data_IF_336988006770
#
_entry.id   IF_336988006770
#
_cell.length_a   1.000
_cell.length_b   1.000
_cell.length_c   1.000
_cell.angle_alpha   90.00
_cell.angle_beta   90.00
_cell.angle_gamma   90.00
#
_symmetry.space_group_name_H-M   'P 1'
#
loop_
_entity.id
_entity.type
_entity.pdbx_description
1 polymer ?
#
# COMPACT_ATOMS: atom_id res chain seq x y z
N UNK A 1 -0.45 -5.83 13.98
CA UNK A 1 0.38 -5.11 13.57
C UNK A 1 1.61 -6.21 13.90
N UNK A 2 2.29 -7.19 12.93
CA UNK A 2 3.43 -7.59 13.12
C UNK A 2 4.67 -7.26 12.78
N UNK A 3 5.46 -7.00 13.86
CA UNK A 3 6.70 -6.69 13.87
C UNK A 3 7.82 -8.10 13.33
N UNK A 4 7.98 -7.78 12.21
CA UNK A 4 8.69 -9.04 11.70
C UNK A 4 9.90 -8.81 10.34
N UNK A 5 10.96 -8.63 10.53
CA UNK A 5 11.31 -9.03 9.38
C UNK A 5 11.77 -10.36 8.77
N UNK A 6 11.44 -10.39 7.58
CA UNK A 6 11.04 -11.12 6.63
C UNK A 6 12.40 -11.35 6.01
N UNK A 7 13.00 -12.74 6.03
CA UNK A 7 13.95 -13.82 5.53
C UNK A 7 13.36 -14.63 5.04
N UNK A 8 12.31 -15.35 4.17
CA UNK A 8 12.46 -16.55 3.74
C UNK A 8 13.21 -17.24 2.98
N UNK A 9 14.26 -18.15 3.51
CA UNK A 9 14.64 -18.99 2.72
C UNK A 9 13.15 -20.56 2.57
N UNK A 10 13.27 -20.76 1.80
CA UNK A 10 12.57 -22.05 0.98
C UNK A 10 12.91 -23.63 2.37
N UNK A 11 12.37 -23.45 3.44
CA UNK A 11 12.03 -24.13 4.70
C UNK A 11 10.56 -23.70 5.06
N UNK A 12 9.94 -25.75 5.75
CA UNK A 12 9.09 -25.63 6.32
C UNK A 12 9.87 -24.96 8.18
N UNK A 13 9.65 -23.58 8.38
CA UNK A 13 9.36 -23.42 10.10
C UNK A 13 8.37 -23.21 10.43
N UNK A 14 7.78 -23.39 11.41
CA UNK A 14 6.72 -23.12 11.83
C UNK A 14 6.91 -21.42 12.68
N UNK A 15 6.23 -20.29 11.54
CA UNK A 15 6.43 -19.00 11.68
C UNK A 15 5.21 -18.36 12.76
N UNK A 16 6.01 -18.32 13.83
CA UNK A 16 4.75 -17.27 14.70
C UNK A 16 4.66 -15.95 14.51
N UNK A 17 3.85 -15.23 14.47
CA UNK A 17 3.61 -14.12 14.18
C UNK A 17 2.60 -13.37 15.73
N UNK A 18 3.59 -11.84 16.09
CA UNK A 18 2.56 -11.53 17.31
C UNK A 18 2.04 -10.22 16.49
N UNK A 19 0.88 -9.55 17.08
CA UNK A 19 0.13 -7.93 16.10
C UNK A 19 -1.10 -7.96 17.12
N UNK A 20 -1.15 -6.44 17.06
CA UNK A 20 -2.39 -5.98 17.46
C UNK A 20 -3.22 -5.36 16.63
N UNK A 21 -4.36 -6.18 16.65
CA UNK A 21 -5.97 -6.28 16.08
C UNK A 21 -6.03 -4.72 15.94
N UNK A 22 -6.96 -4.03 15.07
CA UNK A 22 -7.30 -2.82 14.60
C UNK A 22 -8.78 -3.20 14.62
N UNK A 23 -9.81 -1.91 15.09
CA UNK A 23 -11.41 -2.30 14.77
C UNK A 23 -11.98 -2.85 13.25
N UNK A 24 -12.88 -3.97 13.69
CA UNK A 24 -13.75 -3.70 12.39
C UNK A 24 -13.32 -4.90 11.23
N UNK A 25 -13.47 -6.18 11.16
CA UNK A 25 -14.07 -7.10 10.37
C UNK A 25 -15.31 -7.75 10.90
N UNK A 26 -16.27 -6.51 11.55
CA UNK A 26 -17.66 -7.52 11.09
C UNK A 26 -18.08 -6.81 10.09
N UNK A 27 -18.45 -7.45 9.08
CA UNK A 27 -19.13 -7.26 7.64
C UNK A 27 -18.32 -6.89 6.84
N UNK A 28 -17.53 -8.03 6.15
CA UNK A 28 -17.17 -8.09 4.38
C UNK A 28 -17.77 -9.32 4.16
N UNK A 29 -19.07 -10.06 4.28
CA UNK A 29 -19.36 -10.77 2.97
C UNK A 29 -19.70 -10.25 1.48
N UNK A 30 -18.88 -10.81 1.00
CA UNK A 30 -19.55 -10.31 -0.47
C UNK A 30 -20.57 -10.35 -1.12
N UNK A 31 -21.23 -9.54 -1.59
CA UNK A 31 -22.22 -9.41 -2.17
C UNK A 31 -22.00 -8.69 -3.62
N UNK A 32 -21.71 -8.98 -4.79
CA UNK A 32 -21.71 -8.50 -6.20
C UNK A 32 -23.46 -7.94 -6.51
N UNK A 33 -23.87 -6.67 -6.83
CA UNK A 33 -24.33 -6.32 -8.34
C UNK A 33 -24.82 -4.78 -8.73
N UNK A 34 -25.00 -4.66 -9.38
CA UNK A 34 -25.50 -3.61 -10.40
C UNK A 34 -25.81 -2.78 -9.98
N UNK A 35 -26.02 -1.47 -11.15
CA UNK A 35 -25.62 -0.91 -12.41
C UNK A 35 -26.12 0.27 -12.34
N UNK A 36 -25.25 1.49 -13.51
CA UNK A 36 -25.63 2.48 -14.58
C UNK A 36 -26.42 3.63 -13.85
N UNK A 37 -25.85 4.81 -14.04
CA UNK A 37 -26.69 5.61 -14.83
C UNK A 37 -25.22 6.76 -15.52
N UNK A 38 -25.27 7.05 -16.77
CA UNK A 38 -24.57 8.27 -17.04
C UNK A 38 -24.84 9.71 -16.84
N UNK A 39 -24.18 10.24 -16.73
CA UNK A 39 -24.35 11.79 -17.18
C UNK A 39 -23.04 12.17 -17.06
N UNK A 40 -22.82 13.14 -18.17
CA UNK A 40 -21.76 13.88 -18.46
C UNK A 40 -21.15 15.39 -17.61
N UNK A 41 -20.10 15.67 -16.55
CA UNK A 41 -19.42 17.04 -16.99
C UNK A 41 -17.67 16.42 -16.12
N UNK A 42 -17.28 17.28 -16.28
CA UNK A 42 -16.06 17.28 -16.19
C UNK A 42 -15.28 16.82 -15.14
N UNK A 43 -15.49 15.97 -14.65
CA UNK A 43 -14.88 15.76 -13.03
C UNK A 43 -14.04 14.36 -13.47
N UNK A 44 -14.16 13.85 -14.45
CA UNK A 44 -13.41 12.55 -14.71
C UNK A 44 -12.15 12.33 -14.45
N UNK A 45 -11.33 11.97 -13.67
CA UNK A 45 -9.97 11.51 -13.27
C UNK A 45 -10.14 10.05 -13.37
N UNK A 46 -11.12 9.25 -12.55
CA UNK A 46 -11.30 8.07 -12.03
C UNK A 46 -11.47 7.66 -13.90
N UNK A 47 -10.54 6.86 -13.72
CA UNK A 47 -10.38 6.01 -15.19
C UNK A 47 -11.58 4.96 -15.32
N UNK A 48 -12.67 5.59 -16.00
CA UNK A 48 -13.91 5.08 -16.40
C UNK A 48 -13.75 4.22 -17.58
N UNK A 49 -13.69 2.78 -17.29
CA UNK A 49 -13.52 2.14 -18.70
C UNK A 49 -11.91 1.46 -18.82
N UNK A 50 -11.30 1.03 -18.40
CA UNK A 50 -10.42 0.86 -18.41
C UNK A 50 -9.67 -0.14 -17.37
N UNK A 51 -10.97 -1.24 -16.82
CA UNK A 51 -10.25 -2.00 -15.79
C UNK A 51 -9.73 -3.14 -16.80
N UNK A 52 -9.78 -3.10 -18.08
CA UNK A 52 -8.54 -3.77 -19.01
C UNK A 52 -7.17 -3.88 -18.50
N UNK A 53 -6.59 -2.71 -18.51
CA UNK A 53 -5.59 -2.57 -18.42
C UNK A 53 -4.71 -2.22 -17.24
N UNK A 54 -5.78 -2.88 -15.53
CA UNK A 54 -5.41 -3.06 -14.32
C UNK A 54 -4.26 -4.76 -14.20
N UNK A 55 -3.31 -4.15 -13.60
CA UNK A 55 -2.31 -5.71 -13.14
C UNK A 55 -3.50 -6.13 -11.69
N UNK A 56 -4.43 -6.05 -11.48
CA UNK A 56 -5.02 -6.54 -10.74
C UNK A 56 -6.40 -6.12 -10.22
N UNK A 57 -7.54 -6.85 -9.37
CA UNK A 57 -8.67 -6.31 -8.50
C UNK A 57 -8.22 -5.06 -7.65
N UNK A 58 -9.24 -4.38 -7.44
CA UNK A 58 -8.94 -3.40 -6.56
C UNK A 58 -9.38 -3.93 -5.10
N UNK A 59 -9.19 -3.64 -4.39
CA UNK A 59 -9.24 -3.96 -2.63
C UNK A 59 -10.08 -2.49 -2.17
N UNK A 60 -11.14 -2.69 -1.71
CA UNK A 60 -11.90 -1.36 -1.11
C UNK A 60 -11.02 -0.92 -0.20
N UNK A 61 -11.11 0.24 0.14
CA UNK A 61 -10.08 1.05 1.49
C UNK A 61 -11.31 0.55 2.54
N UNK A 62 -10.59 0.79 3.31
CA UNK A 62 -11.64 0.93 4.92
C UNK A 62 -11.86 2.54 4.82
N UNK A 63 -12.84 2.70 5.51
CA UNK A 63 -13.59 3.74 6.49
C UNK A 63 -12.84 4.54 6.70
N UNK A 64 -12.67 6.03 7.03
CA UNK A 64 -11.81 6.55 7.26
C UNK A 64 -11.73 6.48 9.36
N UNK A 65 -12.91 6.21 9.92
CA UNK A 65 -13.01 5.82 10.87
C UNK A 65 -12.58 4.62 11.50
N UNK A 66 -12.28 3.98 10.29
CA UNK A 66 -11.34 2.54 10.71
C UNK A 66 -10.14 2.81 9.99
N UNK A 67 -9.69 3.56 9.51
CA UNK A 67 -8.35 3.75 9.51
C UNK A 67 -7.76 4.46 10.55
N UNK A 68 -8.33 5.68 11.08
CA UNK A 68 -7.95 6.17 12.05
C UNK A 68 -7.91 5.59 13.47
N UNK A 69 -8.65 4.68 14.04
CA UNK A 69 -7.97 3.75 14.70
C UNK A 69 -6.81 2.74 14.49
N UNK A 70 -6.03 2.21 12.87
CA UNK A 70 -4.87 2.17 13.02
C UNK A 70 -3.79 2.88 13.53
N UNK A 71 -2.26 2.46 13.99
CA UNK A 71 -1.48 2.75 14.37
C UNK A 71 -0.57 3.59 13.27
N UNK A 72 -0.40 4.91 13.38
CA UNK A 72 0.33 5.15 12.15
C UNK A 72 1.72 4.88 11.70
N UNK A 73 2.50 4.08 12.69
CA UNK A 73 3.49 3.23 12.36
C UNK A 73 3.67 1.68 12.34
N UNK A 74 3.85 0.80 11.44
CA UNK A 74 4.01 -0.83 11.67
C UNK A 74 3.65 -1.53 10.28
N UNK A 75 3.25 -2.61 10.16
CA UNK A 75 2.60 -3.34 9.24
C UNK A 75 1.41 -3.71 8.92
N UNK A 76 0.67 -3.55 8.08
CA UNK A 76 -0.80 -4.27 8.05
C UNK A 76 -0.15 -5.49 7.20
N UNK A 77 -0.69 -6.57 8.00
CA UNK A 77 -0.93 -7.68 6.52
C UNK A 77 -2.91 -7.71 6.68
N UNK A 78 -2.58 -8.23 5.38
CA UNK A 78 -4.46 -8.87 5.48
C UNK A 78 -4.13 -10.16 4.98
N UNK A 79 -5.07 -10.83 5.69
CA UNK A 79 -5.71 -12.46 5.94
C UNK A 79 -6.50 -12.55 5.14
N UNK A 80 -6.73 -13.65 4.53
CA UNK A 80 -7.80 -14.52 4.08
C UNK A 80 -8.06 -15.45 5.12
N UNK A 81 -9.38 -16.47 5.27
CA UNK A 81 -9.75 -16.86 6.18
C UNK A 81 -10.59 -18.02 5.86
N UNK A 82 -10.34 -19.39 5.80
CA UNK A 82 -10.77 -20.64 5.25
C UNK A 82 -11.78 -20.64 6.12
N UNK A 83 -13.01 -20.88 5.52
CA UNK A 83 -14.19 -21.39 5.73
C UNK A 83 -14.26 -22.05 7.03
N UNK A 84 -13.53 -23.14 6.89
CA UNK A 84 -13.43 -24.31 7.90
C UNK A 84 -12.46 -24.02 9.17
N UNK A 85 -12.42 -22.03 9.55
CA UNK A 85 -11.38 -22.03 10.52
C UNK A 85 -12.13 -21.66 11.55
N UNK A 86 -12.47 -22.43 12.31
CA UNK A 86 -13.45 -22.12 13.75
C UNK A 86 -12.76 -21.20 14.66
N UNK A 87 -11.30 -20.66 14.81
CA UNK A 87 -11.13 -20.00 16.52
C UNK A 87 -10.84 -18.75 15.60
N UNK A 88 -11.44 -18.10 14.60
CA UNK A 88 -11.68 -16.46 14.48
C UNK A 88 -12.32 -15.89 15.41
N UNK A 89 -13.66 -16.37 16.14
CA UNK A 89 -14.63 -15.96 16.84
C UNK A 89 -13.85 -15.40 18.11
N UNK A 90 -12.74 -16.15 18.41
CA UNK A 90 -11.70 -15.94 19.90
C UNK A 90 -10.99 -14.35 20.02
N UNK A 91 -11.06 -13.66 18.60
CA UNK A 91 -10.55 -12.35 18.32
C UNK A 91 -11.45 -11.50 18.43
N UNK A 92 -12.09 -10.95 19.78
CA UNK A 92 -12.85 -10.03 20.08
C UNK A 92 -12.60 -8.93 20.88
N UNK A 93 -12.37 -7.95 19.56
CA UNK A 93 -12.71 -6.42 19.55
C UNK A 93 -10.93 -6.24 19.41
N UNK A 94 -11.10 -5.06 18.93
CA UNK A 94 -9.82 -3.81 19.01
C UNK A 94 -8.68 -4.44 19.84
N UNK A 95 -7.79 -3.74 19.80
CA UNK A 95 -6.70 -3.57 20.84
C UNK A 95 -5.54 -4.82 21.56
N UNK A 96 -6.55 -5.75 21.20
CA UNK A 96 -5.54 -7.21 21.31
C UNK A 96 -4.24 -7.44 20.76
N UNK A 97 -3.44 -8.05 21.60
CA UNK A 97 -2.10 -8.61 20.97
C UNK A 97 -2.60 -10.11 20.74
N UNK A 98 -2.12 -10.40 19.20
CA UNK A 98 -2.72 -11.70 18.74
C UNK A 98 -1.34 -12.34 18.17
N UNK A 99 -1.13 -14.02 18.79
CA UNK A 99 -0.25 -15.15 18.21
C UNK A 99 -1.05 -15.89 17.37
N UNK A 100 -0.48 -15.41 15.97
CA UNK A 100 -1.26 -16.02 14.80
C UNK A 100 -0.02 -17.40 14.62
N UNK A 101 0.13 -18.49 14.38
CA UNK A 101 0.93 -20.16 14.11
C UNK A 101 0.01 -20.50 12.70
N UNK A 102 1.18 -20.83 12.01
CA UNK A 102 1.03 -21.84 11.10
C UNK A 102 -0.15 -20.92 9.87
N UNK A 103 0.36 -19.75 9.75
CA UNK A 103 0.09 -18.93 8.35
C UNK A 103 0.85 -18.72 7.39
N UNK A 104 0.30 -19.36 6.25
CA UNK A 104 0.32 -19.35 4.72
C UNK A 104 1.12 -18.14 4.13
N UNK A 105 1.80 -17.90 3.89
CA UNK A 105 2.26 -16.60 3.36
C UNK A 105 2.35 -16.54 1.92
N UNK A 106 1.42 -16.37 1.12
CA UNK A 106 2.21 -16.39 -0.72
C UNK A 106 2.17 -14.95 -1.15
N UNK A 107 3.27 -14.99 -2.04
CA UNK A 107 3.41 -13.66 -2.62
C UNK A 107 3.20 -13.78 -4.42
N UNK A 108 1.36 -13.19 -4.32
CA UNK A 108 0.41 -12.99 -5.81
C UNK A 108 0.51 -11.91 -6.17
N UNK A 109 1.63 -11.67 -6.98
CA UNK A 109 1.58 -10.41 -7.97
C UNK A 109 2.06 -9.34 -7.27
N UNK A 110 3.02 -9.59 -6.44
CA UNK A 110 3.82 -8.04 -5.49
C UNK A 110 3.24 -7.75 -4.24
N UNK A 111 2.44 -8.99 -4.46
CA UNK A 111 1.48 -8.41 -3.03
C UNK A 111 1.51 -9.61 -1.96
N UNK A 112 1.81 -8.97 -0.85
CA UNK A 112 2.37 -10.87 -0.04
C UNK A 112 0.41 -10.49 0.49
N UNK A 113 0.06 -11.86 0.50
CA UNK A 113 -1.24 -12.62 1.30
C UNK A 113 -0.95 -13.62 2.03
N UNK A 114 -1.46 -13.55 3.25
CA UNK A 114 -1.56 -14.46 4.54
C UNK A 114 -3.13 -15.44 4.06
N UNK A 115 -2.81 -16.66 4.02
CA UNK A 115 -4.22 -17.41 4.44
C UNK A 115 -4.21 -17.81 6.13
N UNK A 116 -5.79 -17.69 6.75
CA UNK A 116 -5.39 -19.05 8.06
C UNK A 116 -6.03 -20.71 7.22
N UNK A 117 -5.40 -20.87 7.50
CA UNK A 117 -5.77 -23.02 6.73
C UNK A 117 -6.68 -23.42 8.17
N UNK A 118 -7.08 -24.23 7.70
CA UNK A 118 -7.79 -24.87 8.86
C UNK A 118 -6.44 -25.64 10.15
N UNK A 119 -5.11 -25.75 9.52
CA UNK A 119 -4.00 -25.84 10.55
C UNK A 119 -3.51 -25.14 11.12
N UNK A 120 -4.17 -23.38 11.08
CA UNK A 120 -3.79 -22.17 11.30
C UNK A 120 -4.14 -22.49 13.22
N UNK A 121 -3.49 -21.49 13.86
CA UNK A 121 -4.42 -21.41 15.03
C UNK A 121 -4.01 -19.53 15.35
N UNK A 122 -4.58 -19.06 16.12
CA UNK A 122 -4.83 -17.90 16.92
C UNK A 122 -5.24 -17.89 18.35
N UNK A 123 -4.25 -17.60 18.97
CA UNK A 123 -4.22 -17.05 20.56
C UNK A 123 -4.12 -15.62 20.81
N UNK A 124 -4.97 -15.41 21.87
CA UNK A 124 -5.16 -13.64 22.25
C UNK A 124 -4.12 -13.84 23.38
N UNK A 125 -3.04 -12.84 23.97
CA UNK A 125 -2.41 -12.68 24.81
C UNK A 125 -3.09 -11.68 25.63
N UNK A 126 -2.15 -11.74 26.69
CA UNK A 126 -2.41 -10.62 27.83
C UNK A 126 -1.61 -9.73 27.71
N UNK A 127 -1.75 -8.86 28.30
CA UNK A 127 -0.70 -7.54 28.25
C UNK A 127 0.34 -7.67 29.31
N UNK A 128 -0.10 -8.52 30.30
CA UNK A 128 1.09 -9.12 31.14
C UNK A 128 2.51 -10.15 30.44
N UNK A 129 2.06 -10.40 29.14
CA UNK A 129 2.86 -11.61 28.51
C UNK A 129 4.49 -11.11 28.34
N UNK A 130 5.40 -11.63 28.75
CA UNK A 130 6.64 -10.96 28.54
C UNK A 130 6.68 -10.40 26.92
N UNK A 131 6.71 -11.32 25.84
CA UNK A 131 6.25 -11.01 24.45
C UNK A 131 5.58 -9.79 23.66
N UNK A 132 4.54 -9.73 24.52
CA UNK A 132 3.54 -8.55 24.29
C UNK A 132 4.13 -7.43 25.10
N UNK A 133 5.35 -7.33 26.57
CA UNK A 133 5.55 -6.23 27.09
C UNK A 133 7.12 -6.01 25.70
N UNK A 134 7.36 -6.89 25.92
CA UNK A 134 8.94 -6.47 24.97
C UNK A 134 7.90 -5.93 23.79
N UNK A 135 6.99 -6.50 22.60
CA UNK A 135 6.58 -5.59 21.39
C UNK A 135 6.39 -4.30 21.54
N UNK A 136 5.54 -4.35 22.62
CA UNK A 136 4.56 -2.52 23.38
C UNK A 136 5.90 -1.88 23.33
N UNK A 137 6.97 -2.16 23.81
CA UNK A 137 8.21 -1.47 23.84
C UNK A 137 9.29 -1.14 22.75
N UNK A 138 8.72 -1.74 21.85
CA UNK A 138 9.82 -1.45 20.33
C UNK A 138 8.80 -0.50 19.46
N UNK A 139 7.02 -0.97 19.68
CA UNK A 139 6.22 0.00 18.87
C UNK A 139 6.19 1.74 20.00
N UNK A 140 6.55 1.61 20.84
CA UNK A 140 6.52 3.14 21.61
C UNK A 140 7.54 3.75 21.28
N UNK A 141 9.13 3.03 21.09
CA UNK A 141 9.80 3.79 20.45
C UNK A 141 9.71 4.10 19.06
N UNK A 142 9.54 3.41 18.31
CA UNK A 142 9.72 3.19 17.08
C UNK A 142 8.46 4.60 16.45
N UNK A 143 7.13 4.88 17.13
CA UNK A 143 6.18 5.85 17.04
C UNK A 143 6.90 6.98 17.67
N UNK A 144 8.06 6.96 18.62
CA UNK A 144 8.18 8.21 19.15
C UNK A 144 9.45 9.24 18.31
N UNK A 145 10.33 7.49 18.01
CA UNK A 145 11.63 8.39 16.83
C UNK A 145 10.83 8.25 15.51
N UNK A 146 11.40 10.00 14.56
CA UNK A 146 11.04 9.85 13.85
C UNK A 146 12.29 8.88 12.54
N UNK A 147 13.16 8.74 12.77
CA UNK A 147 14.26 7.57 11.86
C UNK A 147 13.70 6.43 11.98
N UNK A 148 13.34 5.82 13.21
CA UNK A 148 13.06 4.47 13.60
C UNK A 148 11.57 3.83 12.80
N UNK A 149 10.96 4.81 12.07
CA UNK A 149 9.89 4.97 11.27
C UNK A 149 9.55 3.99 9.90
N UNK A 150 10.86 3.78 8.93
CA UNK A 150 11.18 3.08 8.09
C UNK A 150 10.38 1.71 8.42
N UNK A 151 9.90 0.94 7.80
CA UNK A 151 10.30 -0.25 7.62
C UNK A 151 11.49 -1.49 7.26
N UNK A 152 11.36 -2.35 8.03
CA UNK A 152 12.89 -2.56 8.16
C UNK A 152 13.22 -3.76 7.00
N UNK A 153 11.86 -4.01 6.16
CA UNK A 153 12.13 -4.90 5.26
C UNK A 153 12.48 -3.56 3.86
N UNK A 154 12.74 -2.56 4.03
CA UNK A 154 13.94 -1.40 3.10
C UNK A 154 15.43 -1.90 3.31
N UNK A 155 15.74 -2.41 4.32
CA UNK A 155 17.47 -2.74 4.60
C UNK A 155 18.13 -2.74 3.51
N UNK A 156 19.25 -2.38 3.27
CA UNK A 156 19.99 -1.40 3.48
C UNK A 156 19.37 -0.21 3.45
N UNK A 157 18.74 0.01 2.38
CA UNK A 157 18.41 1.60 1.99
C UNK A 157 17.27 1.41 1.05
N UNK A 158 16.47 2.03 0.38
CA UNK A 158 15.34 2.01 -0.77
C UNK A 158 16.57 1.98 -1.84
N UNK A 159 15.78 1.33 -3.04
CA UNK A 159 16.15 1.60 -4.49
C UNK A 159 16.39 2.94 -4.21
N UNK A 160 17.41 3.49 -5.46
CA UNK A 160 18.20 4.80 -5.89
C UNK A 160 17.39 4.48 -8.02
N UNK A 161 16.03 3.72 -7.88
CA UNK A 161 15.35 3.90 -9.25
C UNK A 161 14.48 5.40 -8.78
N UNK A 162 14.83 5.74 -8.00
CA UNK A 162 13.65 7.33 -8.02
C UNK A 162 14.76 8.56 -7.14
N UNK A 163 14.31 9.24 -7.40
CA UNK A 163 15.00 10.47 -6.80
C UNK A 163 14.16 11.47 -6.55
N UNK A 164 14.15 12.74 -5.34
CA UNK A 164 13.41 13.26 -4.44
C UNK A 164 13.78 14.62 -4.54
N UNK A 165 13.67 15.81 -5.10
CA UNK A 165 13.00 16.88 -4.62
C UNK A 165 13.16 17.29 -3.51
N UNK A 166 12.32 16.79 -2.49
CA UNK A 166 12.37 17.28 -1.32
C UNK A 166 13.35 16.36 -0.45
N UNK A 167 14.68 16.49 -0.68
CA UNK A 167 15.63 16.42 0.67
C UNK A 167 15.59 16.37 2.15
N UNK A 168 14.75 17.22 1.78
CA UNK A 168 14.44 18.19 3.15
C UNK A 168 13.09 17.60 4.39
N UNK A 169 12.65 16.93 3.92
CA UNK A 169 11.11 16.60 4.45
C UNK A 169 11.14 15.59 5.72
N UNK A 170 10.29 15.86 6.33
CA UNK A 170 10.14 14.27 7.35
C UNK A 170 9.50 13.63 6.65
N UNK A 171 10.10 11.88 6.56
CA UNK A 171 9.22 11.12 6.55
C UNK A 171 8.01 11.05 7.27
N UNK A 172 6.96 10.63 6.32
CA UNK A 172 5.59 9.88 6.32
C UNK A 172 4.79 9.05 5.77
N UNK A 173 4.15 8.19 7.16
CA UNK A 173 3.47 7.09 6.37
C UNK A 173 2.71 7.36 5.77
N UNK A 174 2.25 6.08 4.28
CA UNK A 174 0.74 6.44 3.87
C UNK A 174 -0.27 6.64 5.01
N UNK A 175 -0.42 5.46 5.97
CA UNK A 175 -1.61 5.54 7.16
C UNK A 175 -1.51 7.11 7.94
N UNK A 176 -0.59 7.63 8.25
CA UNK A 176 -0.39 8.91 8.79
C UNK A 176 -0.82 10.06 7.81
N UNK A 177 -0.94 9.84 6.74
CA UNK A 177 -1.42 10.79 5.61
C UNK A 177 -2.78 10.57 5.30
N UNK A 178 -3.04 9.24 5.41
CA UNK A 178 -4.59 8.73 5.43
C UNK A 178 -5.53 9.57 6.67
N UNK A 179 -4.80 9.27 7.88
CA UNK A 179 -5.49 9.71 8.90
C UNK A 179 -5.30 11.06 9.53
N UNK A 180 -4.42 11.99 8.88
CA UNK A 180 -4.11 13.02 8.74
C UNK A 180 -5.36 13.98 9.31
N UNK A 181 -5.71 15.02 10.09
CA UNK A 181 -6.25 16.14 10.20
C UNK A 181 -6.73 16.82 9.43
N UNK A 182 -5.19 17.37 8.30
CA UNK A 182 -5.59 18.01 7.20
C UNK A 182 -5.86 17.16 5.80
N UNK A 183 -6.17 17.85 5.31
CA UNK A 183 -6.96 17.11 3.78
C UNK A 183 -6.03 17.73 2.71
N UNK A 184 -4.93 19.00 2.53
CA UNK A 184 -4.43 18.82 1.45
C UNK A 184 -3.11 18.99 2.12
N UNK A 185 -1.88 18.25 1.79
CA UNK A 185 -0.73 18.41 2.57
C UNK A 185 0.16 17.63 2.05
N UNK A 186 1.60 17.81 1.63
CA UNK A 186 2.26 17.37 1.08
C UNK A 186 3.63 16.72 1.86
N UNK A 187 4.03 15.48 1.39
CA UNK A 187 4.67 14.71 2.11
C UNK A 187 5.90 14.01 1.34
N UNK A 188 6.69 13.33 2.12
CA UNK A 188 7.79 12.06 1.59
C UNK A 188 7.64 11.09 2.18
N UNK A 189 7.89 10.01 1.41
CA UNK A 189 7.41 8.43 2.21
C UNK A 189 8.55 7.40 1.28
N UNK A 190 8.35 6.31 1.89
CA UNK A 190 8.89 4.62 0.99
C UNK A 190 7.41 4.08 0.44
N UNK A 191 7.76 3.50 -0.52
CA UNK A 191 6.80 2.87 -1.43
C UNK A 191 6.81 2.10 -2.31
N UNK A 192 6.36 1.12 -2.28
CA UNK A 192 6.63 0.09 -3.79
C UNK A 192 5.15 0.71 -4.79
N UNK A 193 5.30 0.63 -6.22
CA UNK A 193 4.44 0.58 -6.65
C UNK A 193 3.91 -0.98 -7.20
N UNK A 194 2.92 -1.15 -6.57
CA UNK A 194 2.17 -2.59 -6.79
C UNK A 194 1.51 -2.63 -8.16
N UNK A 195 0.60 -1.73 -8.59
CA UNK A 195 0.26 -1.85 -9.99
C UNK A 195 0.17 -0.24 -10.62
N UNK A 196 -0.49 -0.37 -11.78
CA UNK A 196 0.01 0.48 -13.01
C UNK A 196 -0.99 0.54 -13.74
N UNK A 197 -2.09 1.90 -14.25
CA UNK A 197 -2.68 2.17 -14.88
C UNK A 197 -3.17 3.29 -15.56
N UNK A 198 -2.73 3.24 -17.19
CA UNK A 198 -2.22 2.08 -17.56
C UNK A 198 -0.55 1.42 -17.10
N UNK A 199 -0.10 0.37 -17.77
CA UNK A 199 0.98 0.21 -17.45
C UNK A 199 1.84 0.20 -18.49
N UNK A 200 1.53 -0.19 -19.66
CA UNK A 200 2.41 -0.27 -21.20
C UNK A 200 2.58 1.21 -21.88
N UNK A 201 4.55 1.52 -21.83
CA UNK A 201 4.78 2.48 -22.18
C UNK A 201 3.96 3.29 -23.42
N UNK A 202 3.62 2.83 -24.01
CA UNK A 202 2.83 3.16 -24.83
C UNK A 202 1.40 4.08 -24.67
N UNK A 203 0.86 3.20 -23.63
CA UNK A 203 -0.18 3.47 -23.45
C UNK A 203 -0.26 4.80 -22.48
N UNK A 204 0.66 5.51 -22.08
CA UNK A 204 1.38 6.24 -20.56
C UNK A 204 0.49 7.45 -20.57
N UNK A 205 0.36 7.54 -22.04
CA UNK A 205 0.30 9.25 -22.75
C UNK A 205 -1.14 9.26 -22.97
N UNK A 206 -2.20 10.50 -22.81
CA UNK A 206 -3.46 10.65 -23.72
C UNK A 206 -3.30 10.69 -24.91
N UNK A 207 -4.07 11.00 -25.97
CA UNK A 207 -4.24 11.40 -27.12
C UNK A 207 -3.54 12.52 -27.67
N UNK A 208 -3.91 13.15 -26.56
CA UNK A 208 -3.19 15.26 -26.77
C UNK A 208 -1.53 14.74 -25.99
N UNK A 209 -0.94 13.86 -26.11
CA UNK A 209 0.04 13.72 -25.80
C UNK A 209 0.59 13.82 -24.37
N UNK A 210 -0.50 13.96 -23.38
CA UNK A 210 0.08 13.98 -21.86
C UNK A 210 0.12 12.84 -20.97
N UNK A 211 1.09 12.84 -19.82
CA UNK A 211 1.31 11.97 -19.57
C UNK A 211 -0.46 11.62 -18.39
N UNK A 212 -1.12 10.66 -18.50
CA UNK A 212 -2.24 10.23 -17.62
C UNK A 212 -1.68 8.65 -16.97
N UNK A 213 -1.40 8.73 -16.14
CA UNK A 213 -0.84 7.56 -15.03
C UNK A 213 -1.38 7.03 -13.78
N UNK A 214 -2.68 6.04 -12.93
CA UNK A 214 -2.42 5.60 -11.63
C UNK A 214 -2.03 4.28 -11.43
N UNK A 215 -1.05 5.27 -10.12
CA UNK A 215 -0.48 3.99 -9.16
C UNK A 215 -1.20 3.30 -8.55
N UNK A 216 -1.26 2.15 -8.25
CA UNK A 216 -1.27 1.71 -6.39
C UNK A 216 -0.04 1.05 -6.30
N UNK A 217 -0.04 2.39 -5.32
CA UNK A 217 1.63 2.75 -4.07
C UNK A 217 0.82 2.00 -2.82
N UNK A 218 1.89 0.96 -1.94
CA UNK A 218 1.83 0.67 -1.00
C UNK A 218 3.18 0.63 -0.23
N UNK A 219 2.93 0.71 0.82
CA UNK A 219 4.23 1.13 2.17
C UNK A 219 3.79 -0.06 3.31
N UNK A 220 3.93 0.06 4.34
CA UNK A 220 4.07 -0.84 5.14
C UNK A 220 2.73 -0.84 6.07
N UNK A 221 2.27 0.49 5.88
CA UNK A 221 1.12 0.84 6.62
C UNK A 221 -0.19 0.88 6.10
N UNK A 222 -0.04 0.93 4.61
CA UNK A 222 -1.38 1.46 3.88
C UNK A 222 -1.05 0.99 2.59
N UNK A 223 -2.18 1.15 1.47
CA UNK A 223 -2.31 0.89 0.35
C UNK A 223 -3.08 2.27 -0.49
N UNK A 224 -2.85 3.04 -1.17
CA UNK A 224 -3.69 3.89 -1.85
C UNK A 224 -3.36 3.93 -3.48
N UNK A 225 -4.26 4.73 -3.71
CA UNK A 225 -3.76 5.35 -5.68
C UNK A 225 -3.54 6.67 -5.59
N UNK A 226 -2.44 6.86 -6.74
CA UNK A 226 -1.79 8.14 -6.58
C UNK A 226 -1.48 7.85 -8.13
N UNK A 227 -1.44 9.72 -8.33
CA UNK A 227 -1.83 9.89 -9.77
C UNK A 227 -0.39 10.87 -10.24
N UNK A 228 0.24 10.91 -11.61
CA UNK A 228 0.72 11.12 -12.40
C UNK A 228 0.36 11.91 -13.95
N UNK A 229 0.16 12.82 -13.75
CA UNK A 229 -0.23 13.66 -14.64
C UNK A 229 0.30 14.83 -15.39
N UNK A 230 0.58 15.32 -16.63
CA UNK A 230 0.71 16.60 -16.84
C UNK A 230 1.99 16.43 -16.62
N UNK A 231 2.63 17.82 -16.32
CA UNK A 231 3.97 18.30 -15.85
C UNK A 231 4.44 16.90 -14.89
N UNK A 232 3.70 17.21 -14.15
CA UNK A 232 4.38 15.89 -13.21
C UNK A 232 5.14 14.67 -13.87
N UNK A 233 4.24 14.21 -15.05
CA UNK A 233 4.95 13.05 -15.54
C UNK A 233 6.12 13.46 -16.18
N UNK A 234 5.84 14.52 -16.88
CA UNK A 234 7.36 14.99 -17.60
C UNK A 234 8.49 15.02 -16.81
N UNK A 235 8.27 15.30 -15.71
CA UNK A 235 9.18 15.58 -14.76
C UNK A 235 9.29 14.02 -14.29
N UNK A 236 8.69 13.02 -13.86
CA UNK A 236 8.74 12.22 -13.57
C UNK A 236 9.40 11.12 -14.33
N UNK A 237 9.44 11.06 -15.34
CA UNK A 237 10.20 9.95 -16.65
C UNK A 237 11.00 10.93 -17.34
N UNK A 238 11.54 12.49 -16.89
CA UNK A 238 12.42 12.80 -17.54
C UNK A 238 12.46 13.68 -19.05
N UNK A 239 10.42 14.06 -19.23
CA UNK A 239 10.33 14.70 -20.67
C UNK A 239 9.83 13.08 -21.70
N UNK A 240 9.67 12.87 -22.54
CA UNK A 240 9.01 11.93 -23.40
C UNK A 240 10.25 10.82 -24.20
N UNK A 241 10.47 9.86 -23.16
CA UNK A 241 11.77 9.26 -24.01
C UNK A 241 11.19 8.45 -24.92
N UNK A 242 12.13 7.43 -26.01
CA UNK A 242 11.32 6.50 -26.69
C UNK A 242 11.19 5.56 -25.80
N UNK A 243 9.93 4.34 -26.48
CA UNK A 243 8.78 3.92 -25.81
C UNK A 243 9.60 2.70 -25.24
N UNK A 244 10.47 2.37 -25.79
CA UNK A 244 11.44 1.18 -25.14
C UNK A 244 12.25 1.68 -23.74
N UNK A 245 12.65 3.06 -24.00
CA UNK A 245 13.21 3.52 -22.77
C UNK A 245 12.58 3.50 -21.75
N UNK A 246 11.21 4.39 -22.19
CA UNK A 246 10.01 4.52 -20.97
C UNK A 246 9.22 2.84 -20.47
N UNK A 247 9.32 1.90 -21.78
CA UNK A 247 9.28 0.26 -21.07
C UNK A 247 10.03 -0.04 -19.88
N UNK A 248 11.39 0.10 -20.02
CA UNK A 248 12.31 -0.26 -19.19
C UNK A 248 12.64 0.31 -18.10
N UNK A 249 12.15 1.50 -17.56
CA UNK A 249 11.74 2.60 -16.57
C UNK A 249 10.24 1.89 -15.73
N UNK A 250 9.34 1.53 -16.75
CA UNK A 250 8.35 0.72 -16.02
C UNK A 250 8.69 -0.45 -15.58
N UNK A 251 9.43 -1.03 -15.87
CA UNK A 251 9.76 -2.51 -15.59
C UNK A 251 10.81 -2.51 -14.58
N UNK A 252 11.15 -1.43 -14.17
CA UNK A 252 12.18 -1.16 -12.75
C UNK A 252 11.26 -1.01 -11.90
N UNK A 253 10.23 0.42 -12.44
CA UNK A 253 9.43 0.76 -11.22
C UNK A 253 8.73 -0.33 -10.78
N UNK A 254 7.91 -1.40 -11.61
CA UNK A 254 6.79 -2.58 -11.58
C UNK A 254 7.90 -3.85 -10.80
N UNK A 255 9.24 -4.38 -11.09
CA UNK A 255 9.96 -4.91 -10.73
C UNK A 255 9.89 -6.34 -11.32
N UNK A 256 9.57 -5.80 -12.78
CA UNK A 256 9.15 -7.10 -13.79
C UNK A 256 10.71 -7.10 -13.89
N UNK A 257 10.74 -8.43 -14.11
CA UNK A 257 11.73 -9.54 -14.41
C UNK A 257 11.58 -10.59 -15.44
N UNK A 258 11.47 -10.05 -16.71
CA UNK A 258 11.29 -11.13 -17.58
C UNK A 258 9.43 -11.01 -17.78
N UNK A 259 8.91 -11.43 -16.92
CA UNK A 259 7.26 -11.72 -17.05
C UNK A 259 6.21 -10.66 -15.72
N UNK A 260 5.67 -10.35 -16.36
CA UNK A 260 4.26 -9.30 -15.82
C UNK A 260 3.89 -10.13 -14.53
N UNK A 261 4.08 -11.33 -14.77
CA UNK A 261 3.17 -12.44 -13.19
C UNK A 261 4.61 -12.31 -12.27
N UNK A 262 5.49 -12.32 -12.21
CA UNK A 262 6.68 -12.49 -11.49
C UNK A 262 7.44 -11.10 -10.85
N UNK A 263 6.57 -10.43 -10.22
CA UNK A 263 7.23 -9.16 -9.58
C UNK A 263 7.77 -8.70 -8.66
N UNK A 264 8.70 -8.18 -8.19
CA UNK A 264 8.91 -8.26 -7.13
C UNK A 264 9.24 -6.21 -7.29
N UNK A 265 8.45 -5.46 -7.07
CA UNK A 265 8.55 -3.98 -7.08
C UNK A 265 9.43 -3.40 -6.05
N UNK A 266 11.03 -2.37 -6.18
CA UNK A 266 11.25 -2.24 -5.37
C UNK A 266 11.05 -1.03 -4.65
N UNK A 267 11.45 -0.86 -3.11
CA UNK A 267 10.99 0.20 -2.15
C UNK A 267 11.58 1.57 -3.23
N UNK A 268 10.91 2.54 -3.14
CA UNK A 268 11.64 3.77 -3.94
C UNK A 268 10.76 4.69 -3.03
N UNK A 269 11.56 5.89 -2.70
CA UNK A 269 11.33 7.80 -2.46
C UNK A 269 10.12 8.34 -3.23
N UNK A 270 8.89 8.41 -2.56
CA UNK A 270 8.07 9.05 -3.52
C UNK A 270 7.72 10.53 -2.63
N UNK A 271 7.55 11.42 -3.07
CA UNK A 271 6.52 12.67 -3.08
C UNK A 271 5.66 12.93 -3.35
N UNK A 272 4.43 12.99 -2.42
CA UNK A 272 2.91 13.00 -2.91
C UNK A 272 2.42 13.90 -2.08
N UNK A 273 1.56 14.94 -2.61
CA UNK A 273 0.46 15.45 -2.35
C UNK A 273 -1.01 15.12 -2.41
N UNK A 274 -1.65 15.26 -1.39
CA UNK A 274 -3.12 15.11 -1.08
C UNK A 274 -3.82 16.45 -1.66
N UNK A 275 -5.19 15.80 -2.25
CA UNK A 275 -6.03 17.00 -2.94
C UNK A 275 -7.36 16.45 -3.20
N UNK A 276 -8.47 16.90 -2.93
CA UNK A 276 -9.65 16.65 -3.45
C UNK A 276 -10.75 17.02 -4.85
N UNK A 277 -11.39 16.39 -5.18
CA UNK A 277 -12.01 16.59 -6.07
C UNK A 277 -13.66 17.41 -6.27
N UNK A 278 -14.17 17.26 -4.84
CA UNK A 278 -14.93 17.97 -4.20
C UNK A 278 -15.07 18.85 -2.99
N UNK A 279 -15.71 19.84 -2.77
CA UNK A 279 -15.18 20.81 -1.78
C UNK A 279 -16.39 20.38 -1.02
N UNK A 280 -18.03 19.90 -1.42
CA UNK A 280 -18.90 19.40 -0.59
C UNK A 280 -18.19 17.48 0.35
N UNK A 281 -17.42 17.39 -0.27
CA UNK A 281 -17.21 15.91 -0.01
C UNK A 281 -15.36 16.03 0.00
N UNK A 282 -14.73 16.35 1.01
CA UNK A 282 -13.43 16.79 0.38
C UNK A 282 -12.08 15.38 0.99
N UNK A 283 -13.29 14.87 2.02
CA UNK A 283 -12.70 13.51 2.72
C UNK A 283 -12.48 12.46 1.63
N UNK A 284 -14.11 11.90 1.15
CA UNK A 284 -14.42 10.83 0.08
C UNK A 284 -13.74 10.97 -1.41
N UNK A 285 -13.63 12.21 -1.34
CA UNK A 285 -13.16 12.88 -2.88
C UNK A 285 -11.85 13.15 -2.80
N UNK A 286 -11.03 12.84 -1.63
CA UNK A 286 -9.94 12.64 -1.77
C UNK A 286 -8.81 11.84 -2.42
N UNK A 287 -7.81 12.38 -3.21
CA UNK A 287 -6.79 11.74 -4.12
C UNK A 287 -5.49 12.09 -3.67
N UNK A 288 -4.38 11.24 -4.24
CA UNK A 288 -3.20 11.56 -4.03
C UNK A 288 -2.28 11.82 -5.33
N UNK A 289 -1.05 13.26 -5.51
CA UNK A 289 -0.83 12.95 -6.96
C UNK A 289 1.09 12.93 -6.22
N UNK A 290 1.56 12.27 -7.41
CA UNK A 290 2.95 12.32 -7.31
C UNK A 290 3.83 13.47 -8.07
N UNK A 291 5.15 14.05 -7.26
CA UNK A 291 5.24 15.36 -7.94
C UNK A 291 6.55 15.16 -6.93
N UNK A 292 7.46 16.45 -7.67
CA UNK A 292 8.70 16.18 -7.14
C UNK A 292 9.52 15.02 -7.19
N UNK A 293 8.98 14.00 -7.96
CA UNK A 293 9.68 12.57 -7.88
C UNK A 293 10.38 12.35 -9.19
N UNK A 294 11.22 11.55 -9.71
CA UNK A 294 12.03 11.65 -10.79
C UNK A 294 12.42 9.91 -11.22
N UNK A 295 12.20 9.30 -12.10
CA UNK A 295 12.57 8.43 -12.21
C UNK A 295 14.36 7.88 -12.52
N UNK A 296 15.22 7.64 -12.22
CA UNK A 296 16.09 7.41 -12.64
C UNK A 296 16.33 5.81 -13.28
N UNK A 297 17.56 6.15 -14.14
CA UNK A 297 17.89 4.78 -15.02
C UNK A 297 17.04 4.50 -16.26
#
# INVERSE_FOLDING_TARGET
MSIGSWHCHNGHEDKTFLGHVAPELEGCISLEELQKRNISNPKNLDMEGQEKNLLHPEVPLLSREALCAFPPVGTIIRLTVSKDFQNISHIKGVGCWVKLGNVVFELQSGLWKGALTPDSYVQVLSDEDYDVQWHQRIFIYRNSSKVDRLPLSIFPWPSDVTETDLAYSSYSTLMESLTSPEIIHKFRTVVRVVTSCPWQAKDLCTPTGKYRIRLMIEDSTARIHAYIFGEDGEKFFNGYPPIDVLTEKMYKLLGIRGSPVLRNPPWVWCCLKSYYLDENDPWGSRRYRIFGTRLIG
#
